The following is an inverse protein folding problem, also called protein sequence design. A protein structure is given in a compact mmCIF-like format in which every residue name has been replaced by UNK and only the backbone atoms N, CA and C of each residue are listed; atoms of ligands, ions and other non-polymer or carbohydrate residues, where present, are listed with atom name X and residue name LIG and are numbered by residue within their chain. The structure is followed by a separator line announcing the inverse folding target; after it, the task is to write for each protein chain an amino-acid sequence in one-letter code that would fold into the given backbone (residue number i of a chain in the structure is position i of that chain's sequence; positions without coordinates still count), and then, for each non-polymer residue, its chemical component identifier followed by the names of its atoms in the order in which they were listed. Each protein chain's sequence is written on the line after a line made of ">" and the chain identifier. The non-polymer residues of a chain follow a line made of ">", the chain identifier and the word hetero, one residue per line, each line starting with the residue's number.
data_IF_013487898813
#
_entry.id   IF_013487898813
#
_cell.length_a   1.000
_cell.length_b   1.000
_cell.length_c   1.000
_cell.angle_alpha   90.00
_cell.angle_beta   90.00
_cell.angle_gamma   90.00
#
_symmetry.space_group_name_H-M   'P 1'
#
loop_
_entity.id
_entity.type
_entity.pdbx_description
1 polymer ?
#
# COMPACT_ATOMS: atom_id res chain seq x y z
N UNK A 1 1.44 12.63 -21.56
CA UNK A 1 3.02 11.85 -21.41
C UNK A 1 3.37 10.77 -20.34
N UNK A 2 3.94 9.48 -20.91
CA UNK A 2 3.99 8.55 -20.92
C UNK A 2 4.79 8.12 -18.96
N UNK A 3 3.32 8.41 -17.72
CA UNK A 3 4.03 8.04 -16.43
C UNK A 3 4.60 7.11 -16.15
N UNK A 4 5.71 7.18 -15.67
CA UNK A 4 6.31 5.57 -15.05
C UNK A 4 5.97 5.20 -13.74
N UNK A 5 5.62 6.09 -12.60
CA UNK A 5 5.31 6.03 -11.16
C UNK A 5 4.22 7.08 -11.01
N UNK A 6 3.07 5.90 -10.29
CA UNK A 6 2.26 6.79 -9.38
C UNK A 6 1.95 6.72 -8.11
N UNK A 7 2.58 7.75 -7.16
CA UNK A 7 2.77 7.26 -5.72
C UNK A 7 1.04 7.77 -5.38
N UNK A 8 0.60 6.20 -4.39
CA UNK A 8 -0.30 7.06 -4.19
C UNK A 8 -0.97 6.87 -2.72
N UNK A 9 -1.07 8.00 -1.61
CA UNK A 9 -1.38 8.12 -0.58
C UNK A 9 -2.32 8.35 -0.15
N UNK A 10 -3.51 7.62 0.48
CA UNK A 10 -4.46 7.59 1.23
C UNK A 10 -4.39 8.44 2.71
N UNK A 11 -4.62 9.73 3.27
CA UNK A 11 -5.24 10.45 4.22
C UNK A 11 -6.44 10.75 4.72
N UNK A 12 -6.33 10.61 6.05
CA UNK A 12 -7.26 10.98 6.43
C UNK A 12 -7.38 12.01 8.59
N UNK A 13 -7.26 13.46 8.23
CA UNK A 13 -6.78 13.96 9.46
C UNK A 13 -5.36 14.43 9.00
N UNK A 14 -5.09 14.03 8.41
CA UNK A 14 -3.61 14.15 8.82
C UNK A 14 -2.96 15.65 7.60
N UNK A 15 -3.52 16.21 7.83
CA UNK A 15 -3.40 18.11 7.19
C UNK A 15 -2.09 17.98 7.30
N UNK A 16 -0.98 18.38 8.51
CA UNK A 16 -0.31 18.69 9.10
C UNK A 16 1.05 17.90 8.48
N UNK A 17 0.94 16.53 8.63
CA UNK A 17 1.74 15.73 7.67
C UNK A 17 2.01 15.46 5.79
N UNK A 18 0.96 16.59 5.44
CA UNK A 18 1.06 16.32 4.36
C UNK A 18 2.16 17.50 3.33
N UNK A 19 2.53 18.32 4.13
CA UNK A 19 3.78 19.02 2.94
C UNK A 19 5.59 18.58 2.97
N UNK A 20 5.82 18.19 4.53
CA UNK A 20 6.94 17.38 4.35
C UNK A 20 6.42 16.30 4.01
N UNK A 21 5.40 14.83 3.69
CA UNK A 21 5.28 14.28 2.79
C UNK A 21 5.36 14.25 1.88
N UNK A 22 4.97 15.16 1.16
CA UNK A 22 5.26 15.68 -0.71
C UNK A 22 6.58 16.35 -0.84
N UNK A 23 6.84 16.82 -0.24
CA UNK A 23 8.48 17.22 -0.34
C UNK A 23 9.63 15.94 -0.19
N UNK A 24 9.23 15.10 0.85
CA UNK A 24 10.03 13.18 0.80
C UNK A 24 9.36 12.42 -0.57
N UNK A 25 8.24 12.30 -0.71
CA UNK A 25 8.25 11.90 -2.04
C UNK A 25 9.03 12.41 -3.10
N UNK A 26 8.71 13.95 -3.21
CA UNK A 26 9.70 14.61 -4.52
C UNK A 26 10.98 14.24 -4.56
N UNK A 27 11.74 14.54 -3.49
CA UNK A 27 13.15 13.85 -3.52
C UNK A 27 13.08 12.65 -3.81
N UNK A 28 12.60 11.68 -3.45
CA UNK A 28 12.01 10.25 -3.78
C UNK A 28 12.05 9.87 -5.33
N UNK A 29 11.14 10.77 -5.92
CA UNK A 29 10.93 10.55 -7.34
C UNK A 29 11.87 11.45 -8.03
N UNK A 30 12.43 12.38 -7.46
CA UNK A 30 13.59 12.92 -8.03
C UNK A 30 15.61 11.99 -8.58
N UNK A 31 15.40 11.12 -7.39
CA UNK A 31 16.41 9.69 -7.36
C UNK A 31 16.19 8.70 -8.31
N UNK A 32 14.82 8.66 -8.33
CA UNK A 32 14.57 7.81 -9.58
C UNK A 32 14.29 8.48 -10.67
N UNK A 33 14.29 9.27 -10.96
CA UNK A 33 14.95 10.45 -12.52
C UNK A 33 13.89 9.86 -13.78
N UNK A 34 12.72 9.54 -13.43
CA UNK A 34 11.53 9.09 -14.23
C UNK A 34 10.20 9.92 -14.28
N UNK A 35 9.53 10.47 -14.92
CA UNK A 35 8.04 10.71 -15.19
C UNK A 35 7.16 9.89 -13.98
N UNK A 36 6.78 10.82 -13.39
CA UNK A 36 5.85 10.29 -12.22
C UNK A 36 4.52 10.96 -11.85
N UNK A 37 3.93 10.86 -11.42
CA UNK A 37 2.74 11.52 -10.69
C UNK A 37 2.52 11.28 -9.29
N UNK A 38 2.04 11.97 -8.38
CA UNK A 38 1.29 11.67 -6.92
C UNK A 38 -0.22 11.89 -7.15
N UNK A 39 -0.79 10.95 -6.32
CA UNK A 39 -2.03 10.53 -5.91
C UNK A 39 -2.74 10.45 -4.39
N UNK A 40 -2.92 12.36 -4.31
CA UNK A 40 -3.48 12.20 -2.96
C UNK A 40 -4.76 12.20 -2.53
N UNK A 41 -5.03 10.92 -1.82
CA UNK A 41 -6.48 10.42 -1.72
C UNK A 41 -7.19 11.04 -0.03
N UNK A 42 -7.87 11.74 0.12
CA UNK A 42 -8.66 12.37 0.97
C UNK A 42 -9.54 11.04 1.41
N UNK A 43 -9.98 10.49 2.24
CA UNK A 43 -10.96 9.58 3.10
C UNK A 43 -11.91 10.40 3.84
N UNK A 44 -12.44 11.71 3.04
CA UNK A 44 -13.36 12.13 3.89
C UNK A 44 -12.84 13.57 5.28
N UNK A 45 -11.98 13.66 5.43
CA UNK A 45 -11.35 14.90 6.61
C UNK A 45 -12.35 15.41 7.11
N UNK A 46 -11.84 15.97 7.88
CA UNK A 46 -12.75 16.91 8.43
C UNK A 46 -11.60 17.89 8.73
N UNK A 47 -10.67 17.72 9.00
CA UNK A 47 -9.59 19.12 9.71
C UNK A 47 -9.83 19.41 8.17
N UNK A 48 -9.14 21.09 8.07
CA UNK A 48 -8.87 21.38 7.20
C UNK A 48 -7.34 21.84 6.86
N UNK A 49 -7.30 21.49 5.06
CA UNK A 49 -5.89 22.06 4.88
C UNK A 49 -5.37 22.31 3.66
N UNK A 50 -4.71 22.87 2.90
CA UNK A 50 -4.48 23.79 1.92
C UNK A 50 -3.90 23.03 1.00
N UNK A 51 -4.68 22.65 -0.13
CA UNK A 51 -4.08 22.20 -0.76
C UNK A 51 -2.62 22.95 -1.50
N UNK A 52 -1.32 22.06 -1.04
CA UNK A 52 0.04 22.31 -1.50
C UNK A 52 0.33 23.72 -2.92
N UNK A 53 -0.02 24.90 -2.85
CA UNK A 53 0.24 25.81 -3.92
C UNK A 53 1.50 25.80 -4.79
N UNK A 54 2.74 25.01 -4.15
CA UNK A 54 3.97 24.62 -5.08
C UNK A 54 3.99 23.28 -5.50
N UNK A 55 3.79 22.92 -6.53
CA UNK A 55 4.11 21.64 -6.95
C UNK A 55 5.25 21.18 -7.11
N UNK A 56 5.82 19.94 -6.18
CA UNK A 56 6.84 19.33 -6.54
C UNK A 56 7.16 19.10 -7.82
N UNK A 57 8.71 18.88 -8.67
CA UNK A 57 8.65 18.78 -10.02
C UNK A 57 7.78 17.62 -10.34
N UNK A 58 6.62 17.18 -10.13
CA UNK A 58 5.75 15.99 -10.32
C UNK A 58 3.86 16.32 -10.33
N UNK A 59 3.34 16.73 -11.17
CA UNK A 59 2.17 16.51 -11.16
C UNK A 59 1.43 16.08 -9.49
N UNK A 60 0.52 16.75 -9.22
CA UNK A 60 0.09 16.07 -8.06
C UNK A 60 -1.77 16.28 -8.49
N UNK A 61 -2.20 15.33 -8.09
CA UNK A 61 -3.57 14.65 -8.24
C UNK A 61 -4.40 14.75 -7.02
N UNK A 62 -5.96 15.01 -6.69
CA UNK A 62 -6.07 14.82 -5.13
C UNK A 62 -7.42 14.31 -5.69
N UNK A 63 -7.61 13.04 -5.20
CA UNK A 63 -9.07 12.23 -5.10
C UNK A 63 -10.13 12.47 -4.02
N UNK A 64 -11.09 13.29 -3.66
CA UNK A 64 -11.73 13.65 -2.28
C UNK A 64 -13.08 12.15 -2.62
N UNK A 65 -13.37 11.15 -1.77
CA UNK A 65 -13.94 10.45 -1.10
C UNK A 65 -15.11 11.28 -0.72
N UNK A 66 -16.52 10.96 -0.71
CA UNK A 66 -17.35 11.89 -0.15
C UNK A 66 -17.98 11.20 0.95
N UNK A 67 -17.46 10.55 1.78
CA UNK A 67 -17.39 10.58 3.27
C UNK A 67 -15.94 9.63 3.87
N UNK A 68 -15.68 9.38 4.92
CA UNK A 68 -14.33 8.45 5.34
C UNK A 68 -14.96 6.75 5.27
N UNK A 69 -14.70 6.25 4.34
CA UNK A 69 -14.52 4.97 3.82
C UNK A 69 -13.45 4.08 4.48
N UNK A 70 -12.47 4.28 5.22
CA UNK A 70 -11.64 3.61 5.22
C UNK A 70 -10.20 3.80 4.78
N UNK A 71 -8.82 3.42 4.82
CA UNK A 71 -7.36 3.59 4.38
C UNK A 71 -7.80 2.29 3.10
N UNK A 72 -8.55 1.39 3.16
CA UNK A 72 -8.82 0.45 2.03
C UNK A 72 -9.07 1.44 0.64
N UNK A 73 -10.68 1.81 1.06
CA UNK A 73 -11.25 2.42 -0.16
C UNK A 73 -10.42 3.59 -0.47
N UNK A 74 -9.67 4.37 0.00
CA UNK A 74 -8.75 5.13 -0.27
C UNK A 74 -7.82 4.64 -1.06
N UNK A 75 -6.96 3.63 -0.67
CA UNK A 75 -5.95 3.39 -1.35
C UNK A 75 -6.30 2.61 -2.73
N UNK A 76 -7.85 2.01 -2.63
CA UNK A 76 -8.17 1.12 -3.99
C UNK A 76 -8.46 2.25 -4.67
N UNK A 77 -9.22 3.32 -4.24
CA UNK A 77 -9.64 4.52 -5.78
C UNK A 77 -7.89 5.20 -5.97
N UNK A 78 -7.12 5.44 -5.47
CA UNK A 78 -5.87 6.18 -5.87
C UNK A 78 -5.10 4.73 -7.00
N UNK A 79 -5.11 3.49 -6.61
CA UNK A 79 -4.61 2.80 -7.53
C UNK A 79 -5.45 2.24 -8.70
N UNK A 80 -7.18 2.97 -8.75
CA UNK A 80 -7.54 2.51 -9.80
C UNK A 80 -7.19 4.08 -10.95
N UNK A 81 -6.89 5.30 -10.04
CA UNK A 81 -6.24 6.56 -10.56
C UNK A 81 -5.18 6.07 -11.34
N UNK A 82 -4.56 5.86 -10.93
CA UNK A 82 -3.02 5.55 -10.67
C UNK A 82 -3.02 4.85 -12.93
N UNK A 83 -1.94 6.52 -13.19
CA UNK A 83 -1.70 6.18 -14.82
C UNK A 83 -0.41 6.04 -15.05
N UNK A 84 0.74 5.63 -13.96
CA UNK A 84 1.84 4.97 -13.92
C UNK A 84 2.18 3.71 -14.37
N UNK A 85 2.90 2.71 -15.04
CA UNK A 85 3.64 1.56 -15.11
C UNK A 85 3.62 1.11 -13.68
N UNK A 86 3.88 1.69 -13.14
CA UNK A 86 4.53 1.11 -11.45
C UNK A 86 3.54 1.87 -10.49
N UNK A 87 2.72 1.31 -9.53
CA UNK A 87 2.19 2.64 -8.34
C UNK A 87 3.12 1.98 -6.80
N UNK A 88 3.22 3.45 -6.20
CA UNK A 88 3.87 3.12 -5.08
C UNK A 88 3.06 3.64 -4.18
N UNK A 89 3.05 2.95 -3.14
CA UNK A 89 1.74 3.00 -1.98
C UNK A 89 2.43 3.44 -1.08
N UNK A 90 1.99 4.23 -0.02
CA UNK A 90 2.57 4.92 1.72
C UNK A 90 1.34 5.43 2.33
N UNK A 91 1.64 5.51 3.62
CA UNK A 91 0.71 6.37 4.62
C UNK A 91 1.32 7.70 4.51
N UNK A 92 0.03 8.73 4.96
CA UNK A 92 -0.02 9.68 5.38
C UNK A 92 0.87 10.25 6.58
N UNK A 93 1.07 9.30 7.12
CA UNK A 93 2.08 9.53 8.73
C UNK A 93 3.55 9.62 8.89
N UNK A 94 3.91 9.76 7.88
CA UNK A 94 5.34 9.50 7.79
C UNK A 94 6.17 9.03 8.67
N UNK A 95 5.64 7.26 8.72
CA UNK A 95 6.16 6.54 9.66
C UNK A 95 7.29 5.62 8.29
N UNK A 96 7.09 5.56 7.35
CA UNK A 96 7.75 5.26 5.96
C UNK A 96 8.70 5.97 5.67
N UNK A 97 9.40 5.32 5.33
CA UNK A 97 10.65 6.56 4.58
C UNK A 97 10.26 6.59 3.04
N UNK A 98 9.86 7.28 2.34
CA UNK A 98 10.01 7.13 0.70
C UNK A 98 10.88 6.83 0.42
N UNK A 99 12.42 7.43 0.69
CA UNK A 99 13.25 7.13 0.05
C UNK A 99 14.10 5.56 -0.06
N UNK A 100 13.30 4.54 0.99
CA UNK A 100 13.08 3.45 0.38
C UNK A 100 12.71 2.65 -0.62
N UNK A 101 11.81 3.17 -1.14
CA UNK A 101 11.18 2.58 -2.73
C UNK A 101 12.07 2.68 -3.67
N UNK A 102 12.68 3.28 -4.13
CA UNK A 102 13.65 2.74 -5.28
C UNK A 102 14.43 1.41 -5.57
N UNK A 103 14.59 1.17 -3.75
CA UNK A 103 15.59 -0.09 -3.46
C UNK A 103 14.45 -1.05 -3.67
N UNK A 104 12.71 -1.13 -2.98
CA UNK A 104 11.68 -2.03 -3.93
C UNK A 104 11.85 -2.27 -5.30
N UNK A 105 11.35 -1.24 -5.97
CA UNK A 105 11.38 -1.16 -7.33
C UNK A 105 12.61 -1.80 -7.89
N UNK A 106 14.25 -1.48 -7.81
CA UNK A 106 15.07 -2.14 -8.05
C UNK A 106 15.06 -3.72 -7.78
N UNK A 107 14.71 -3.82 -6.66
CA UNK A 107 14.38 -5.83 -6.16
C UNK A 107 13.18 -5.97 -7.38
N UNK A 108 12.37 -5.13 -7.46
CA UNK A 108 11.03 -5.87 -8.28
C UNK A 108 11.27 -6.21 -9.78
N UNK A 109 12.44 -5.22 -10.17
CA UNK A 109 12.47 -5.09 -11.58
C UNK A 109 13.46 -6.39 -11.86
N UNK A 110 14.35 -6.60 -11.09
CA UNK A 110 16.04 -7.35 -11.05
C UNK A 110 15.37 -8.46 -10.89
N UNK A 111 14.21 -9.22 -9.91
CA UNK A 111 13.97 -10.19 -9.91
C UNK A 111 12.12 -11.11 -10.80
N UNK A 112 12.34 -10.20 -11.29
CA UNK A 112 11.22 -9.99 -12.49
C UNK A 112 9.60 -10.22 -11.31
N UNK A 113 9.57 -9.28 -10.47
CA UNK A 113 8.01 -9.26 -9.47
C UNK A 113 7.22 -8.44 -10.07
N UNK A 114 5.94 -8.73 -9.65
CA UNK A 114 4.68 -7.99 -9.41
C UNK A 114 4.69 -7.49 -8.73
N UNK A 115 5.01 -7.33 -7.22
CA UNK A 115 5.01 -6.67 -5.97
C UNK A 115 6.23 -6.47 -5.44
N UNK A 116 6.51 -5.51 -4.56
CA UNK A 116 7.66 -5.90 -3.58
C UNK A 116 6.93 -4.80 -2.56
N UNK A 117 6.79 -5.53 -0.64
CA UNK A 117 6.24 -4.94 0.34
C UNK A 117 7.61 -5.02 0.68
N UNK A 118 7.35 -3.82 1.81
CA UNK A 118 8.69 -3.55 2.86
C UNK A 118 8.34 -4.21 4.28
N UNK A 119 9.54 -4.84 4.97
CA UNK A 119 9.39 -5.31 5.98
C UNK A 119 10.58 -3.70 7.14
N UNK A 120 9.19 -4.17 8.05
CA UNK A 120 9.47 -2.66 8.94
C UNK A 120 10.70 -3.46 9.97
N UNK A 121 12.08 -3.51 10.04
CA UNK A 121 13.25 -3.80 10.42
C UNK A 121 13.12 -3.67 12.33
N UNK A 122 12.57 -1.88 12.26
CA UNK A 122 12.86 -1.45 13.71
C UNK A 122 11.39 -1.23 14.10
N UNK A 123 10.55 -2.23 14.73
CA UNK A 123 9.02 -1.46 15.34
C UNK A 123 9.48 -2.00 16.61
N UNK A 124 9.01 -0.57 17.69
CA UNK A 124 9.32 0.06 19.00
C UNK A 124 7.77 -0.51 19.18
N UNK A 125 7.44 -1.82 18.86
CA UNK A 125 6.40 -2.48 19.69
C UNK A 125 6.91 -3.36 20.93
N UNK A 126 5.31 -2.91 22.14
CA UNK A 126 5.86 -3.53 23.63
C UNK A 126 6.07 -5.37 23.06
N UNK A 127 6.99 -5.78 23.91
CA UNK A 127 6.86 -7.33 23.79
C UNK A 127 5.94 -8.32 23.98
N UNK A 128 4.48 -8.11 24.30
CA UNK A 128 3.42 -8.70 24.47
C UNK A 128 2.76 -8.47 22.48
N UNK A 129 2.88 -7.19 22.19
CA UNK A 129 2.26 -6.87 20.57
C UNK A 129 3.12 -7.56 19.42
N UNK A 130 4.40 -7.65 19.91
CA UNK A 130 5.86 -8.23 19.05
C UNK A 130 5.53 -9.78 18.77
N UNK A 131 4.93 -10.69 19.89
CA UNK A 131 4.58 -12.13 19.97
C UNK A 131 3.10 -12.11 19.66
N UNK A 132 2.28 -11.63 20.18
CA UNK A 132 0.91 -11.29 19.61
C UNK A 132 0.99 -11.02 17.81
N UNK A 133 1.58 -10.78 17.55
CA UNK A 133 1.73 -10.07 15.98
C UNK A 133 2.32 -11.22 15.24
N UNK A 134 3.04 -11.38 15.51
CA UNK A 134 4.28 -12.88 15.41
C UNK A 134 3.14 -14.06 15.26
N UNK A 135 2.54 -14.09 16.23
CA UNK A 135 1.56 -15.85 16.08
C UNK A 135 0.44 -15.32 14.97
N UNK A 136 -0.18 -14.27 14.95
CA UNK A 136 -1.36 -14.17 14.10
C UNK A 136 -0.97 -13.85 12.53
N UNK A 137 0.61 -13.72 12.14
CA UNK A 137 1.35 -13.55 11.33
C UNK A 137 1.48 -14.91 10.57
N UNK A 138 2.11 -15.60 11.51
CA UNK A 138 2.55 -17.42 11.54
C UNK A 138 1.25 -17.90 11.10
N UNK A 139 -0.11 -17.67 11.82
CA UNK A 139 -1.35 -18.39 11.20
C UNK A 139 -1.94 -18.11 9.96
N UNK A 140 -1.94 -16.55 9.62
CA UNK A 140 -2.42 -16.34 8.53
C UNK A 140 -1.09 -16.37 7.34
N UNK A 141 0.10 -16.55 7.28
CA UNK A 141 0.89 -17.19 6.51
C UNK A 141 0.55 -18.78 6.31
N UNK A 142 -0.07 -19.48 7.02
CA UNK A 142 0.20 -20.86 7.14
C UNK A 142 -1.45 -20.76 6.41
N UNK A 143 -2.60 -20.16 6.12
CA UNK A 143 -3.41 -20.50 5.71
C UNK A 143 -3.89 -19.68 4.73
N UNK A 144 -3.15 -18.57 4.62
CA UNK A 144 -3.06 -18.20 2.43
C UNK A 144 -1.64 -18.43 1.93
N UNK A 145 -0.15 -18.56 2.58
CA UNK A 145 0.16 -19.35 1.92
C UNK A 145 1.20 -17.70 1.25
N UNK A 146 1.27 -17.24 1.48
CA UNK A 146 1.48 -15.87 0.93
C UNK A 146 2.84 -15.62 2.07
N UNK A 147 3.32 -16.33 3.03
CA UNK A 147 4.58 -16.27 3.05
C UNK A 147 5.31 -14.66 3.83
N UNK A 148 4.58 -13.69 3.95
CA UNK A 148 4.39 -12.57 4.10
C UNK A 148 5.08 -12.44 5.55
N UNK A 149 6.20 -11.92 6.52
CA UNK A 149 6.37 -11.41 7.08
C UNK A 149 5.67 -10.03 7.61
N UNK A 150 6.25 -9.08 7.33
CA UNK A 150 4.99 -7.55 7.70
C UNK A 150 3.54 -7.17 6.72
N UNK A 151 2.84 -7.69 6.79
CA UNK A 151 1.78 -7.16 5.91
C UNK A 151 1.15 -5.67 6.32
N UNK A 152 1.66 -5.25 7.52
CA UNK A 152 1.21 -4.42 8.07
C UNK A 152 1.81 -3.20 7.16
N UNK A 153 2.49 -3.12 6.85
CA UNK A 153 3.76 -2.04 6.00
C UNK A 153 2.70 -1.67 5.08
N UNK A 154 3.05 -0.76 4.79
CA UNK A 154 2.11 0.22 3.53
C UNK A 154 3.04 0.67 2.42
N UNK A 155 4.34 1.10 2.57
CA UNK A 155 5.42 1.61 1.68
C UNK A 155 5.28 -0.18 0.74
N UNK A 156 4.69 0.13 -0.63
CA UNK A 156 4.72 -0.78 -1.76
C UNK A 156 4.98 -0.51 -2.80
N UNK A 157 5.45 -1.50 -3.59
CA UNK A 157 6.09 -1.51 -5.36
C UNK A 157 5.23 -2.50 -5.69
N UNK A 158 4.01 -2.09 -6.87
CA UNK A 158 3.17 -2.91 -7.94
C UNK A 158 3.55 -2.33 -9.26
N UNK A 159 3.57 -3.35 -9.70
CA UNK A 159 3.09 -3.33 -11.40
C UNK A 159 1.59 -2.72 -11.55
N UNK A 160 1.44 -1.74 -12.15
CA UNK A 160 0.28 -1.43 -12.48
C UNK A 160 -0.87 -2.81 -12.23
N UNK A 161 -1.11 -3.52 -13.45
CA UNK A 161 -1.60 -4.32 -14.16
C UNK A 161 -2.28 -5.35 -12.70
N UNK A 162 -1.14 -5.80 -11.69
CA UNK A 162 -1.86 -6.35 -10.70
C UNK A 162 -2.43 -5.68 -9.10
N UNK A 163 -1.75 -4.39 -9.26
CA UNK A 163 -2.45 -3.06 -8.54
C UNK A 163 -4.12 -2.99 -9.13
N UNK A 164 -4.62 -2.91 -10.47
CA UNK A 164 -5.58 -2.59 -10.74
C UNK A 164 -6.95 -3.97 -10.43
N UNK A 165 -6.24 -4.67 -10.51
CA UNK A 165 -7.21 -6.19 -11.07
C UNK A 165 -7.31 -6.36 -8.89
N UNK A 166 -6.76 -5.82 -8.10
CA UNK A 166 -7.03 -6.05 -7.01
C UNK A 166 -8.68 -6.00 -6.77
N UNK A 167 -9.36 -6.96 -5.70
CA UNK A 167 -10.46 -6.37 -5.53
C UNK A 167 -10.87 -5.24 -4.51
N UNK A 168 -12.07 -4.29 -4.50
CA UNK A 168 -11.98 -2.90 -3.47
C UNK A 168 -13.36 -3.70 -2.47
N UNK A 169 -12.31 -4.34 -1.18
CA UNK A 169 -13.07 -4.37 -0.32
C UNK A 169 -12.39 -3.81 0.97
N UNK A 170 -13.53 -3.60 2.34
CA UNK A 170 -12.56 -2.49 3.77
C UNK A 170 -11.88 -3.87 4.34
N UNK A 171 -10.67 -3.64 4.29
CA UNK A 171 -9.61 -4.16 4.71
C UNK A 171 -8.46 -5.11 4.03
N UNK A 172 -9.13 -4.86 2.18
CA UNK A 172 -7.67 -5.29 1.71
C UNK A 172 -6.60 -5.13 1.95
N UNK A 173 -5.58 -3.81 2.10
CA UNK A 173 -4.88 -2.90 1.89
C UNK A 173 -3.78 -4.18 3.11
N UNK A 174 -4.26 -4.48 3.97
CA UNK A 174 -4.06 -5.71 4.98
C UNK A 174 -3.41 -7.05 4.37
N UNK A 175 -4.19 -7.87 2.85
CA UNK A 175 -3.90 -8.51 2.56
C UNK A 175 -3.71 -9.04 0.97
N UNK A 176 -3.10 -7.66 0.50
CA UNK A 176 -2.33 -7.19 -0.89
C UNK A 176 -1.43 -8.49 -0.96
N UNK A 177 -0.58 -8.86 -0.17
CA UNK A 177 0.36 -9.96 -0.77
C UNK A 177 -0.38 -10.98 -1.66
N UNK A 178 -1.66 -11.30 -0.05
CA UNK A 178 -1.92 -12.61 -0.55
C UNK A 178 -3.41 -12.97 -1.59
N UNK A 179 -3.53 -11.55 -1.72
CA UNK A 179 -4.37 -11.51 -2.91
C UNK A 179 -3.56 -11.63 -4.54
N UNK A 180 -2.50 -10.67 -4.44
CA UNK A 180 -1.79 -10.55 -5.30
C UNK A 180 -1.07 -12.50 -6.05
N UNK A 181 -0.46 -12.86 -4.97
CA UNK A 181 -0.21 -14.53 -4.88
C UNK A 181 -1.26 -15.30 -5.27
N UNK A 182 -2.57 -14.97 -4.97
CA UNK A 182 -3.40 -15.73 -5.43
C UNK A 182 -4.22 -16.23 -7.19
N UNK A 183 -3.90 -14.40 -6.94
CA UNK A 183 -3.99 -14.31 -8.63
C UNK A 183 -2.72 -14.76 -9.58
N UNK A 184 -1.85 -15.40 -8.95
CA UNK A 184 -0.63 -15.82 -9.94
C UNK A 184 0.44 -14.99 -10.00
N UNK A 185 0.27 -13.96 -9.67
CA UNK A 185 1.41 -13.05 -9.60
C UNK A 185 2.90 -13.40 -8.79
N UNK A 186 4.18 -12.82 -8.60
CA UNK A 186 5.00 -12.92 -7.59
C UNK A 186 5.33 -11.95 -7.14
N UNK A 187 5.92 -12.14 -5.48
CA UNK A 187 6.01 -11.14 -4.40
C UNK A 187 7.44 -11.19 -4.11
N UNK A 188 8.20 -10.13 -3.73
CA UNK A 188 8.83 -10.13 -3.03
C UNK A 188 8.92 -9.37 -1.42
N UNK A 189 9.99 -9.58 -0.75
CA UNK A 189 9.85 -8.94 1.09
C UNK A 189 11.37 -7.75 0.22
N UNK A 190 11.01 -7.03 1.18
CA UNK A 190 12.71 -6.12 1.25
C UNK A 190 12.68 -5.34 2.79
N UNK A 191 13.66 -5.25 3.35
CA UNK A 191 13.94 -4.47 4.86
C UNK A 191 13.71 -3.07 4.06
N UNK A 192 12.63 -2.84 5.18
CA UNK A 192 12.54 -0.73 5.14
C UNK A 192 12.46 0.04 6.71
N UNK A 193 12.91 1.32 6.57
CA UNK A 193 13.10 1.92 7.41
C UNK A 193 11.29 2.07 8.21
N UNK A 194 11.45 2.34 9.06
CA UNK A 194 10.41 2.91 10.01
C UNK A 194 10.63 3.54 11.00
N UNK A 195 9.85 4.72 11.22
CA UNK A 195 10.22 5.76 11.89
C UNK A 195 8.74 5.86 13.21
N UNK A 196 9.50 7.10 14.41
CA UNK A 196 8.22 7.03 14.72
C UNK A 196 7.29 7.58 14.13
N UNK A 197 6.19 7.90 14.85
CA UNK A 197 4.75 8.61 14.21
C UNK A 197 5.48 9.72 14.73
N UNK A 198 5.14 11.02 13.80
CA UNK A 198 5.52 12.25 14.59
C UNK A 198 4.04 12.93 15.06
N UNK A 199 2.56 12.75 14.73
CA UNK A 199 1.55 13.47 15.13
C UNK A 199 0.83 12.08 15.33
N UNK A 200 -0.54 12.47 16.10
CA UNK A 200 -1.85 11.58 16.22
C UNK A 200 -1.92 10.54 16.81
N UNK A 201 -3.18 10.23 17.29
CA UNK A 201 -3.58 8.43 18.12
C UNK A 201 -3.94 7.64 17.54
N UNK A 202 -3.72 6.62 17.87
CA UNK A 202 -4.13 5.03 17.60
C UNK A 202 -5.55 5.22 18.07
N UNK A 203 -6.82 5.31 16.90
CA UNK A 203 -8.14 5.15 17.02
C UNK A 203 -8.80 3.48 17.19
N UNK A 204 -8.06 2.63 17.55
CA UNK A 204 -8.50 1.30 17.39
C UNK A 204 -8.12 0.68 18.95
N UNK A 205 -9.22 0.34 19.70
CA UNK A 205 -9.03 -0.57 20.65
C UNK A 205 -9.44 -2.07 20.51
N UNK A 206 -8.38 -2.83 21.27
CA UNK A 206 -8.16 -4.33 21.20
C UNK A 206 -8.63 -4.97 20.81
N UNK A 207 -9.74 -5.44 21.46
CA UNK A 207 -10.70 -6.58 21.21
C UNK A 207 -11.51 -7.17 20.15
N UNK A 208 -12.18 -5.57 19.56
CA UNK A 208 -13.14 -5.58 18.30
C UNK A 208 -12.66 -5.78 16.97
N UNK A 209 -10.85 -5.34 17.32
CA UNK A 209 -9.94 -5.41 16.34
C UNK A 209 -9.08 -7.00 15.97
N UNK A 210 -9.72 -7.71 16.84
CA UNK A 210 -9.36 -9.44 16.63
C UNK A 210 -10.31 -9.96 16.17
N UNK A 211 -11.63 -10.03 16.25
CA UNK A 211 -12.65 -10.61 16.11
C UNK A 211 -12.94 -10.06 14.30
N UNK A 212 -12.54 -9.00 13.98
CA UNK A 212 -12.98 -8.38 12.70
C UNK A 212 -11.60 -9.14 11.67
N UNK A 213 -10.52 -9.61 12.55
CA UNK A 213 -9.64 -9.81 11.26
C UNK A 213 -9.47 -11.54 11.14
N UNK A 214 -9.91 -11.85 12.28
CA UNK A 214 -10.45 -13.52 11.81
C UNK A 214 -11.67 -13.53 10.95
N UNK A 215 -12.28 -12.51 11.17
CA UNK A 215 -13.68 -12.73 9.74
C UNK A 215 -12.95 -12.42 8.39
N UNK A 216 -12.43 -11.60 8.47
CA UNK A 216 -11.76 -10.74 7.46
C UNK A 216 -10.57 -11.84 6.40
N UNK A 217 -9.94 -13.02 7.66
CA UNK A 217 -8.96 -13.53 7.58
C UNK A 217 -9.69 -15.08 6.66
N UNK A 218 -11.29 -15.77 7.37
CA UNK A 218 -11.93 -16.55 6.75
C UNK A 218 -12.25 -16.09 5.20
N UNK A 219 -12.96 -14.95 5.33
CA UNK A 219 -13.77 -13.97 4.15
C UNK A 219 -12.37 -14.65 2.65
N UNK A 220 -11.12 -14.40 3.37
CA UNK A 220 -9.36 -14.22 2.16
C UNK A 220 -9.62 -15.96 1.90
N UNK A 221 -9.44 -17.06 2.64
CA UNK A 221 -9.50 -18.03 2.43
C UNK A 221 -10.25 -18.41 1.39
N UNK A 222 -11.44 -18.41 1.79
CA UNK A 222 -12.76 -18.66 0.99
C UNK A 222 -12.63 -17.61 -0.67
N UNK A 223 -12.08 -16.68 -0.42
CA UNK A 223 -12.23 -15.79 -1.67
C UNK A 223 -10.75 -16.33 -2.67
N UNK A 224 -9.40 -16.61 -2.00
CA UNK A 224 -8.24 -16.82 -2.63
C UNK A 224 -9.01 -18.33 -2.86
N UNK A 225 -9.70 -19.45 -2.77
CA UNK A 225 -10.15 -20.66 -3.20
C UNK A 225 -10.86 -20.67 -4.01
N UNK A 226 -11.32 -19.23 -4.59
CA UNK A 226 -12.55 -19.14 -5.45
C UNK A 226 -11.77 -18.34 -6.51
N UNK A 227 -11.01 -17.37 -6.49
CA UNK A 227 -10.14 -16.77 -7.46
C UNK A 227 -9.89 -17.61 -8.84
N UNK A 228 -10.28 -16.57 -9.98
CA UNK A 228 -10.11 -16.80 -11.52
C UNK A 228 -8.38 -16.89 -11.53
N UNK A 229 -7.63 -18.28 -11.81
CA UNK A 229 -6.28 -18.05 -11.74
C UNK A 229 -5.80 -17.76 -13.84
N UNK A 230 -6.51 -17.91 -14.61
CA UNK A 230 -6.52 -18.27 -15.62
C UNK A 230 -6.38 -16.04 -16.10
N UNK A 231 -5.35 -16.33 -17.13
CA UNK A 231 -5.53 -14.72 -17.83
C UNK A 231 -5.91 -15.11 -19.12
N UNK A 232 -7.13 -14.30 -19.84
CA UNK A 232 -7.29 -14.41 -21.01
C UNK A 232 -6.05 -13.45 -21.91
N UNK A 233 -5.97 -14.20 -23.22
CA UNK A 233 -5.00 -13.87 -23.92
C UNK A 233 -5.93 -13.61 -25.03
N UNK A 234 -5.51 -12.22 -26.14
CA UNK A 234 -5.94 -12.00 -27.46
C UNK A 234 -5.28 -13.56 -28.85
N UNK A 235 -6.08 -14.45 -28.72
CA UNK A 235 -5.53 -15.59 -29.25
C UNK A 235 -4.83 -14.90 -30.84
N UNK A 236 -3.34 -15.23 -31.63
CA UNK A 236 -3.23 -15.08 -32.62
C UNK A 236 -4.18 -15.52 -33.54
N UNK A 237 -5.11 -15.17 -34.83
CA UNK A 237 -5.87 -15.87 -35.29
C UNK A 237 -4.96 -17.22 -35.98
N UNK A 238 -5.07 -18.23 -36.52
CA UNK A 238 -4.32 -19.09 -37.25
C UNK A 238 -4.46 -18.18 -38.65
#
# INVERSE_FOLDING_TARGET
>A
MNVLFSVVVPFYNEADNLPPLIAEIDAMLRTLGEPAEIILVNDGSTDTFAQPSTSPGYPIRWLQLNRNSGQSAAMYYGMQAAQGQFVITLDADLQNDPQDAPKLYRKLIDENLDMVTGVRTNRNDTWNRRVSSQIANKVRGALLQDHTSDTGCTLKVLRAEPAKRLPGWNGMHRFMPALILSAGYRIGEMPVTHRARHSGFSKVSGGKRAVRATVDLLGMLWFCRRQFRGRASEGQKP
#
